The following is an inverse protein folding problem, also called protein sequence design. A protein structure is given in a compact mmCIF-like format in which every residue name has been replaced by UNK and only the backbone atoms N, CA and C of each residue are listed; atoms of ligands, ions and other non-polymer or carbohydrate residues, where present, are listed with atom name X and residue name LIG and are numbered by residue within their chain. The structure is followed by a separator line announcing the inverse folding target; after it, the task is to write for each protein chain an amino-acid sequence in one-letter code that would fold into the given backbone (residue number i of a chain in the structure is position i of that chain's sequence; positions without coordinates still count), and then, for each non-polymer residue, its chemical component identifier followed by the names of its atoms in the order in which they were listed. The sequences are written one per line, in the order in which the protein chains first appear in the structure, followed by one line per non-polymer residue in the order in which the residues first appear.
data_IF_039327201546
#
_entry.id   IF_039327201546
#
_cell.length_a   1.000
_cell.length_b   1.000
_cell.length_c   1.000
_cell.angle_alpha   90.00
_cell.angle_beta   90.00
_cell.angle_gamma   90.00
#
_symmetry.space_group_name_H-M   'P 1'
#
loop_
_entity.id
_entity.type
_entity.pdbx_description
1 polymer ?
#
# COMPACT_ATOMS: atom_id res chain seq x y z
N UNK A 1 0.68 6.51 -15.09
CA UNK A 1 -0.75 6.21 -13.60
C UNK A 1 0.16 4.96 -12.86
N UNK A 2 -0.34 3.99 -12.96
CA UNK A 2 -0.21 2.50 -12.75
C UNK A 2 1.55 2.19 -12.34
N UNK A 3 2.01 2.38 -13.55
CA UNK A 3 3.80 2.63 -13.55
C UNK A 3 4.33 3.35 -12.61
N UNK A 4 3.49 5.01 -12.49
CA UNK A 4 4.28 5.64 -11.38
C UNK A 4 4.13 5.54 -9.89
N UNK A 5 2.82 4.90 -9.62
CA UNK A 5 3.02 4.47 -8.43
C UNK A 5 3.62 3.37 -7.54
N UNK A 6 3.67 1.96 -8.81
CA UNK A 6 4.41 0.77 -8.71
C UNK A 6 6.04 1.18 -8.54
N UNK A 7 6.50 2.59 -9.30
CA UNK A 7 7.95 2.99 -9.50
C UNK A 7 8.40 3.74 -8.29
N UNK A 8 7.37 4.38 -7.46
CA UNK A 8 7.02 5.16 -6.61
C UNK A 8 6.99 4.41 -5.08
N UNK A 9 6.62 3.45 -5.33
CA UNK A 9 6.74 2.41 -4.01
C UNK A 9 7.84 1.72 -3.49
N UNK A 10 8.52 1.16 -5.02
CA UNK A 10 9.49 0.13 -5.11
C UNK A 10 10.46 1.11 -4.77
N UNK A 11 10.81 2.88 -5.51
CA UNK A 11 11.42 3.57 -4.44
C UNK A 11 11.29 3.29 -3.19
N UNK A 12 10.49 3.78 -3.01
CA UNK A 12 10.50 3.78 -1.33
C UNK A 12 10.64 2.64 -0.45
N UNK A 13 10.69 1.25 -0.94
CA UNK A 13 11.30 0.08 -0.15
C UNK A 13 12.69 0.23 -0.66
N UNK A 14 13.15 0.66 -1.79
CA UNK A 14 14.65 0.30 -1.85
C UNK A 14 15.36 1.77 -1.27
N UNK A 15 15.00 3.09 -1.10
CA UNK A 15 15.95 4.08 -0.59
C UNK A 15 15.97 4.69 0.78
N UNK A 16 14.61 3.16 1.74
CA UNK A 16 14.66 3.26 2.98
C UNK A 16 14.67 2.29 4.07
N UNK A 17 15.52 2.49 5.48
CA UNK A 17 16.03 1.53 6.19
C UNK A 17 14.91 1.19 7.33
N UNK A 18 14.33 0.23 7.67
CA UNK A 18 13.12 -0.28 8.42
C UNK A 18 12.29 0.95 9.09
N UNK A 19 12.73 1.50 9.90
CA UNK A 19 12.06 2.65 10.84
C UNK A 19 11.57 3.53 9.75
N UNK A 20 12.73 3.80 9.44
CA UNK A 20 12.07 5.28 8.29
C UNK A 20 11.38 4.65 6.89
N UNK A 21 10.63 3.04 6.71
CA UNK A 21 10.49 2.79 5.85
C UNK A 21 9.01 2.87 6.13
N UNK A 22 8.38 2.61 7.69
CA UNK A 22 7.01 2.86 7.72
C UNK A 22 6.37 4.34 7.66
N UNK A 23 7.53 5.33 8.37
CA UNK A 23 7.16 6.60 7.87
C UNK A 23 6.75 7.16 6.47
N UNK A 24 7.77 6.82 5.60
CA UNK A 24 7.40 7.18 4.69
C UNK A 24 6.38 6.44 3.35
N UNK A 25 5.75 5.03 3.85
CA UNK A 25 4.94 4.12 3.68
C UNK A 25 3.73 4.60 4.35
N UNK A 26 3.28 5.16 5.09
CA UNK A 26 2.47 5.74 6.07
C UNK A 26 2.63 7.40 5.61
N UNK A 27 3.23 8.12 5.23
CA UNK A 27 3.22 9.36 4.20
C UNK A 27 2.75 9.13 3.31
N UNK A 28 2.69 8.12 2.28
CA UNK A 28 2.26 8.16 0.99
C UNK A 28 0.91 7.61 1.16
N UNK A 29 0.67 6.96 2.07
CA UNK A 29 -0.64 6.04 2.21
C UNK A 29 -1.55 7.49 2.47
N UNK A 30 -1.69 8.22 3.51
CA UNK A 30 -1.87 9.65 3.81
C UNK A 30 -1.94 10.69 2.68
N UNK A 31 -1.12 10.43 2.11
CA UNK A 31 -0.98 11.57 0.90
C UNK A 31 -2.39 10.80 -0.01
N UNK A 32 -2.32 9.80 -0.36
CA UNK A 32 -3.54 9.44 -1.14
C UNK A 32 -4.78 8.95 -0.39
N UNK A 33 -4.77 9.10 0.79
CA UNK A 33 -6.23 9.24 1.63
C UNK A 33 -6.57 10.48 1.46
N UNK A 34 -5.69 11.77 1.81
CA UNK A 34 -6.30 13.04 1.37
C UNK A 34 -6.99 13.39 -0.07
N UNK A 35 -6.51 12.55 -1.11
CA UNK A 35 -6.10 12.98 -2.54
C UNK A 35 -7.72 13.26 -3.04
N UNK A 36 -8.40 11.74 -2.56
CA UNK A 36 -9.51 11.70 -2.86
C UNK A 36 -10.72 12.35 -2.36
N UNK A 37 -10.85 13.17 -1.76
CA UNK A 37 -11.71 13.93 -0.95
C UNK A 37 -11.44 15.18 -1.58
N UNK A 38 -10.58 15.54 -1.62
CA UNK A 38 -9.87 16.89 -2.11
C UNK A 38 -10.23 17.08 -3.79
N UNK A 39 -10.09 16.51 -4.76
CA UNK A 39 -10.24 15.97 -5.89
C UNK A 39 -11.51 15.74 -5.83
N UNK A 40 -12.72 15.46 -5.16
CA UNK A 40 -13.84 15.07 -5.31
C UNK A 40 -14.91 16.28 -5.07
N UNK A 41 -14.40 17.11 -4.30
CA UNK A 41 -15.01 18.18 -3.73
C UNK A 41 -14.19 19.90 -5.13
N UNK A 42 -13.00 19.31 -5.21
CA UNK A 42 -12.76 20.07 -6.46
C UNK A 42 -13.13 20.16 -7.74
N UNK A 43 -13.66 18.43 -7.96
CA UNK A 43 -13.63 18.11 -9.35
C UNK A 43 -15.55 18.58 -9.47
N UNK A 44 -15.87 18.32 -8.45
CA UNK A 44 -17.76 18.98 -8.29
C UNK A 44 -17.71 19.67 -8.70
N UNK A 45 -16.91 20.92 -7.72
CA UNK A 45 -17.44 22.35 -8.00
C UNK A 45 -16.89 22.93 -9.39
N UNK A 46 -15.86 22.32 -9.50
CA UNK A 46 -15.42 22.61 -11.77
C UNK A 46 -16.08 22.34 -12.38
N UNK A 47 -16.81 21.22 -11.89
CA UNK A 47 -18.08 20.38 -12.86
C UNK A 47 -19.24 21.09 -13.02
N UNK A 48 -19.40 21.70 -11.39
CA UNK A 48 -21.16 22.53 -11.47
C UNK A 48 -20.90 23.39 -12.48
N UNK A 49 -19.54 24.87 -12.35
CA UNK A 49 -19.54 25.50 -12.86
C UNK A 49 -19.09 26.16 -14.92
N UNK A 50 -18.50 24.77 -14.78
CA UNK A 50 -17.82 24.68 -16.53
C UNK A 50 -18.09 23.47 -17.20
N UNK A 51 -18.80 22.69 -16.80
CA UNK A 51 -18.78 21.43 -17.11
C UNK A 51 -18.48 20.38 -17.18
N UNK A 52 -18.20 19.24 -18.05
CA UNK A 52 -17.81 18.02 -18.36
C UNK A 52 -16.20 18.43 -19.07
N UNK A 53 -16.40 19.27 -20.10
CA UNK A 53 -15.18 19.40 -20.88
C UNK A 53 -14.56 20.07 -20.36
N UNK A 54 -14.34 20.80 -19.04
CA UNK A 54 -13.26 21.86 -18.80
C UNK A 54 -12.58 20.72 -17.85
N UNK A 55 -13.38 19.73 -16.99
CA UNK A 55 -13.17 18.95 -15.96
C UNK A 55 -11.76 17.77 -16.40
N UNK A 56 -12.51 17.55 -17.76
CA UNK A 56 -11.73 16.60 -18.79
C UNK A 56 -10.12 17.03 -19.17
N UNK A 57 -10.28 18.24 -19.67
CA UNK A 57 -9.30 18.54 -19.98
C UNK A 57 -7.88 19.04 -18.50
N UNK A 58 -8.71 19.73 -17.86
CA UNK A 58 -7.85 19.99 -16.52
C UNK A 58 -7.43 18.12 -15.97
N UNK A 59 -8.03 17.31 -16.05
CA UNK A 59 -7.39 16.37 -15.22
C UNK A 59 -6.13 15.55 -16.34
N UNK A 60 -6.55 15.40 -17.72
CA UNK A 60 -5.09 15.22 -18.38
C UNK A 60 -3.99 16.37 -17.96
N UNK A 61 -4.13 17.21 -18.02
CA UNK A 61 -3.16 18.04 -17.99
C UNK A 61 -2.23 18.12 -16.48
N UNK A 62 -3.35 18.09 -15.15
CA UNK A 62 -2.79 17.40 -14.07
C UNK A 62 -1.92 16.22 -14.11
N UNK A 63 -2.31 15.40 -14.72
CA UNK A 63 -1.90 13.97 -15.15
C UNK A 63 -1.13 13.63 -15.63
N UNK A 64 -0.54 14.94 -16.71
CA UNK A 64 0.97 15.08 -17.48
C UNK A 64 1.72 15.52 -16.74
N UNK A 65 1.41 16.63 -15.89
CA UNK A 65 2.12 17.54 -15.22
C UNK A 65 3.04 16.31 -13.94
N UNK A 66 2.03 15.73 -13.70
CA UNK A 66 2.17 14.95 -12.55
C UNK A 66 3.38 13.60 -12.57
N UNK A 67 2.82 13.35 -14.05
CA UNK A 67 3.78 12.28 -14.47
C UNK A 67 5.47 12.67 -15.04
N UNK A 68 5.10 14.20 -15.36
CA UNK A 68 6.50 15.12 -15.97
C UNK A 68 7.38 15.37 -14.12
N UNK A 69 6.89 15.52 -13.64
CA UNK A 69 7.46 16.25 -12.19
C UNK A 69 7.94 14.65 -11.75
N UNK A 70 7.35 13.46 -11.61
CA UNK A 70 7.90 12.55 -11.13
C UNK A 70 9.11 12.22 -12.27
N UNK A 71 9.03 12.00 -13.07
CA UNK A 71 10.36 11.94 -14.28
C UNK A 71 11.31 12.67 -13.89
N UNK A 72 11.27 14.50 -13.66
CA UNK A 72 12.19 15.16 -13.24
C UNK A 72 13.18 14.60 -11.18
N UNK A 73 12.01 14.18 -10.52
CA UNK A 73 12.18 14.07 -9.24
C UNK A 73 12.61 12.89 -8.86
N UNK A 74 12.61 11.75 -9.90
CA UNK A 74 12.63 10.97 -9.15
C UNK A 74 13.78 10.51 -10.03
N UNK A 75 14.99 11.02 -9.25
CA UNK A 75 16.93 10.41 -9.39
C UNK A 75 16.74 8.62 -9.47
N UNK A 76 16.72 8.30 -10.26
CA UNK A 76 16.84 6.32 -10.40
C UNK A 76 18.24 6.22 -9.83
N UNK A 77 18.01 5.42 -8.21
CA UNK A 77 18.44 5.25 -6.92
C UNK A 77 20.03 5.19 -8.16
N UNK A 78 21.29 5.29 -7.69
CA UNK A 78 22.40 4.70 -8.28
C UNK A 78 23.11 3.90 -9.20
N UNK A 79 22.22 2.65 -8.64
CA UNK A 79 22.06 1.30 -8.84
C UNK A 79 21.61 0.78 -10.42
N UNK A 80 20.52 1.74 -10.93
CA UNK A 80 19.79 1.79 -12.53
C UNK A 80 21.07 2.15 -12.84
N UNK A 81 22.14 3.33 -12.13
CA UNK A 81 23.22 4.07 -13.56
C UNK A 81 24.21 3.29 -13.64
N UNK A 82 24.43 1.88 -12.98
CA UNK A 82 25.58 1.09 -12.99
C UNK A 82 25.28 -0.20 -13.67
N UNK A 83 23.81 -0.74 -14.10
CA UNK A 83 23.67 -0.79 -15.18
C UNK A 83 23.12 -0.07 -16.70
N UNK A 84 24.97 0.22 -17.18
CA UNK A 84 24.73 0.72 -18.78
C UNK A 84 23.95 0.07 -19.79
N UNK A 85 22.52 -0.58 -19.34
CA UNK A 85 22.33 -0.92 -20.09
C UNK A 85 21.45 -0.04 -21.25
N UNK A 86 21.30 -0.17 -22.21
CA UNK A 86 20.41 0.21 -23.29
C UNK A 86 18.93 0.16 -23.07
N UNK A 87 18.12 1.28 -22.73
CA UNK A 87 16.87 1.30 -23.03
C UNK A 87 16.30 0.81 -23.83
N UNK A 88 16.51 0.37 -24.69
CA UNK A 88 16.39 -0.93 -25.85
C UNK A 88 16.58 -2.36 -24.99
N UNK A 89 17.53 -2.64 -24.48
CA UNK A 89 17.84 -3.81 -23.17
C UNK A 89 16.57 -3.73 -22.47
N UNK A 90 16.44 -2.95 -21.93
CA UNK A 90 15.80 -2.70 -20.60
C UNK A 90 14.27 -3.01 -21.41
N UNK A 91 14.23 -2.39 -22.18
CA UNK A 91 12.52 -3.23 -22.61
C UNK A 91 12.02 -4.28 -23.28
N UNK A 92 13.44 -4.88 -24.03
CA UNK A 92 13.24 -6.13 -23.72
C UNK A 92 13.08 -7.03 -22.53
N UNK A 93 14.03 -6.77 -21.30
CA UNK A 93 14.35 -6.82 -20.67
C UNK A 93 12.31 -7.27 -19.96
N UNK A 94 11.56 -6.13 -20.19
CA UNK A 94 10.45 -6.15 -19.76
C UNK A 94 9.33 -7.12 -20.59
N UNK A 95 9.99 -6.83 -21.90
CA UNK A 95 9.01 -8.47 -22.51
C UNK A 95 9.81 -9.79 -22.07
N UNK A 96 10.42 -9.79 -21.82
CA UNK A 96 11.55 -11.44 -21.47
C UNK A 96 9.86 -12.05 -20.60
N UNK A 97 9.53 -13.23 -21.30
CA UNK A 97 8.27 -14.07 -20.41
C UNK A 97 8.58 -14.83 -19.12
N UNK A 98 9.80 -14.82 -19.19
CA UNK A 98 10.82 -15.10 -17.64
C UNK A 98 10.01 -14.28 -16.54
N UNK A 99 10.12 -13.34 -16.61
CA UNK A 99 10.15 -12.05 -15.63
C UNK A 99 8.86 -12.19 -15.07
N UNK A 100 7.80 -12.60 -16.38
CA UNK A 100 6.40 -12.61 -15.69
C UNK A 100 6.45 -14.10 -14.67
N UNK A 101 7.06 -14.99 -15.60
CA UNK A 101 6.45 -16.33 -15.09
C UNK A 101 7.61 -16.70 -13.89
N UNK A 102 8.55 -16.06 -13.84
CA UNK A 102 8.94 -15.76 -12.35
C UNK A 102 8.12 -15.27 -11.42
N UNK A 103 7.67 -14.35 -11.24
CA UNK A 103 5.97 -13.03 -10.94
C UNK A 103 5.26 -13.98 -10.64
N UNK A 104 4.64 -15.13 -11.68
CA UNK A 104 3.38 -15.57 -11.01
C UNK A 104 4.15 -17.01 -10.39
N UNK A 105 5.43 -17.44 -10.46
CA UNK A 105 5.70 -18.65 -9.98
C UNK A 105 6.38 -18.15 -8.57
N UNK A 106 6.49 -16.87 -8.51
CA UNK A 106 7.00 -16.49 -6.47
C UNK A 106 5.25 -15.94 -6.08
N UNK A 107 4.40 -15.98 -6.64
CA UNK A 107 2.83 -15.39 -6.12
C UNK A 107 2.20 -16.84 -5.73
N UNK A 108 3.03 -18.20 -6.74
CA UNK A 108 2.15 -19.50 -6.68
C UNK A 108 3.08 -20.59 -5.69
N UNK A 109 4.41 -19.97 -5.28
CA UNK A 109 5.42 -20.55 -4.41
C UNK A 109 4.55 -20.88 -3.09
N UNK A 110 5.18 -22.56 -2.93
CA UNK A 110 4.64 -23.23 -1.39
C UNK A 110 5.21 -21.88 -0.54
N UNK A 111 4.63 -21.27 0.61
CA UNK A 111 5.18 -20.82 1.91
C UNK A 111 4.87 -21.13 3.29
N UNK A 112 6.07 -22.30 3.84
CA UNK A 112 5.90 -22.56 5.15
C UNK A 112 5.17 -21.59 6.44
N UNK A 113 4.88 -21.72 7.31
CA UNK A 113 4.11 -20.95 8.12
C UNK A 113 3.21 -19.72 8.21
N UNK A 114 1.57 -20.81 7.83
CA UNK A 114 0.41 -19.95 7.70
C UNK A 114 0.66 -18.96 6.16
N UNK A 115 1.58 -18.64 5.58
CA UNK A 115 1.48 -17.66 4.80
C UNK A 115 0.35 -17.57 3.69
N UNK A 116 -0.07 -18.92 3.19
CA UNK A 116 -0.63 -19.04 2.62
C UNK A 116 -2.41 -18.91 2.84
N UNK A 117 -2.82 -18.84 4.09
CA UNK A 117 -4.09 -18.32 4.84
C UNK A 117 -4.05 -16.52 4.50
N UNK A 118 -2.65 -16.34 4.78
CA UNK A 118 -2.47 -14.67 4.52
C UNK A 118 -2.50 -14.28 3.17
N UNK A 119 -1.83 -14.88 2.26
CA UNK A 119 -2.26 -14.30 1.02
C UNK A 119 -3.60 -14.39 0.59
N UNK A 120 -4.37 -15.77 0.71
CA UNK A 120 -5.87 -15.45 0.56
C UNK A 120 -6.50 -14.69 1.12
N UNK A 121 -6.27 -14.55 2.07
CA UNK A 121 -6.75 -13.03 2.60
C UNK A 121 -6.94 -11.87 2.76
N UNK A 122 -5.69 -11.12 1.67
CA UNK A 122 -5.12 -10.65 1.15
C UNK A 122 -5.70 -10.14 -0.32
N UNK A 123 -6.04 -11.33 -1.43
CA UNK A 123 -6.34 -11.38 -2.33
C UNK A 123 -7.70 -11.16 -2.02
N UNK A 124 -8.43 -11.79 -0.70
CA UNK A 124 -10.20 -11.46 -1.22
C UNK A 124 -10.04 -10.09 -0.59
N UNK A 125 -9.61 -9.59 0.52
CA UNK A 125 -9.81 -7.98 0.85
C UNK A 125 -9.29 -7.18 -0.29
N UNK A 126 -8.28 -7.18 -1.44
CA UNK A 126 -8.38 -6.77 -2.69
C UNK A 126 -9.38 -6.60 -3.42
N UNK A 127 -10.08 -7.98 -3.58
CA UNK A 127 -11.33 -7.68 -4.00
C UNK A 127 -12.38 -7.59 -3.75
N UNK A 128 -12.71 -6.89 -2.54
CA UNK A 128 -13.61 -6.25 -1.58
C UNK A 128 -13.31 -4.78 -1.83
N UNK A 129 -12.14 -4.56 -2.26
CA UNK A 129 -11.53 -3.05 -2.44
C UNK A 129 -12.09 -2.73 -3.84
N UNK A 130 -12.05 -3.74 -4.22
CA UNK A 130 -12.00 -3.32 -6.61
C UNK A 130 -13.61 -3.42 -6.32
N UNK A 131 -14.57 -4.13 -5.63
CA UNK A 131 -15.86 -3.90 -5.86
C UNK A 131 -16.26 -2.63 -5.38
N UNK A 132 -15.95 -2.36 -3.77
CA UNK A 132 -16.18 -0.92 -3.11
C UNK A 132 -15.51 0.62 -4.22
N UNK A 133 -14.71 0.65 -5.03
CA UNK A 133 -14.49 1.07 -6.31
C UNK A 133 -15.23 0.87 -7.40
N UNK A 134 -16.01 0.03 -7.75
CA UNK A 134 -16.86 -0.40 -9.02
C UNK A 134 -17.99 0.20 -8.38
N UNK A 135 -18.47 -0.18 -7.67
CA UNK A 135 -19.92 0.29 -6.88
C UNK A 135 -19.61 2.06 -6.50
N UNK A 136 -18.48 2.60 -5.98
CA UNK A 136 -18.90 4.23 -6.65
C UNK A 136 -18.85 4.60 -7.82
N UNK A 137 -18.70 4.13 -8.91
CA UNK A 137 -18.93 4.59 -9.83
C UNK A 137 -20.14 4.66 -10.58
N UNK A 138 -21.47 3.71 -10.28
CA UNK A 138 -22.28 3.27 -10.27
C UNK A 138 -23.44 4.52 -8.91
N UNK A 139 -22.63 5.02 -7.75
CA UNK A 139 -23.64 5.33 -6.78
C UNK A 139 -24.40 6.82 -7.64
N UNK A 140 -22.98 7.60 -8.36
CA UNK A 140 -23.70 8.50 -8.85
C UNK A 140 -25.25 8.53 -9.35
N UNK A 141 -25.23 7.72 -10.49
CA UNK A 141 -26.63 7.53 -10.86
C UNK A 141 -27.93 7.51 -10.30
N UNK A 142 -27.39 6.13 -8.92
CA UNK A 142 -28.71 5.61 -8.66
C UNK A 142 -29.22 6.69 -7.89
N UNK A 143 -27.92 7.68 -6.61
CA UNK A 143 -28.70 9.19 -6.42
C UNK A 143 -29.07 10.50 -6.83
N UNK A 144 -28.60 10.11 -8.37
CA UNK A 144 -29.60 10.94 -9.41
C UNK A 144 -30.59 10.81 -9.69
N UNK A 145 -31.15 9.14 -9.99
CA UNK A 145 -32.18 9.19 -10.04
C UNK A 145 -33.40 9.35 -9.43
N UNK A 146 -32.83 8.64 -7.66
CA UNK A 146 -33.79 8.90 -6.27
C UNK A 146 -34.17 10.17 -6.10
N UNK A 147 -32.96 11.04 -5.72
CA UNK A 147 -32.79 12.23 -5.21
C UNK A 147 -32.58 13.64 -6.07
N UNK A 148 -32.27 13.30 -7.39
CA UNK A 148 -32.34 14.50 -7.91
C UNK A 148 -30.96 15.36 -7.97
N UNK A 149 -29.97 14.76 -7.26
CA UNK A 149 -28.83 15.70 -6.98
C UNK A 149 -28.25 15.89 -8.04
N UNK A 150 -27.62 17.26 -7.64
CA UNK A 150 -27.22 17.68 -8.62
C UNK A 150 -25.82 17.06 -8.18
N UNK A 151 -24.89 17.24 -9.87
CA UNK A 151 -22.75 16.68 -9.22
C UNK A 151 -21.96 17.18 -8.33
N UNK A 152 -22.58 18.67 -7.98
CA UNK A 152 -21.76 19.35 -6.81
C UNK A 152 -21.90 18.90 -5.95
N UNK A 153 -23.52 18.87 -5.36
CA UNK A 153 -24.38 18.30 -4.17
C UNK A 153 -23.73 16.98 -3.63
N UNK A 154 -23.48 16.24 -4.91
CA UNK A 154 -22.99 14.63 -4.62
C UNK A 154 -21.81 14.38 -4.18
N UNK A 155 -20.82 15.28 -5.16
CA UNK A 155 -19.23 15.23 -4.94
C UNK A 155 -18.72 15.56 -3.17
N UNK A 156 -19.84 16.88 -2.61
CA UNK A 156 -19.37 17.37 -1.64
C UNK A 156 -20.25 16.16 -0.75
N UNK A 157 -21.45 15.58 -0.68
CA UNK A 157 -21.65 14.94 0.47
C UNK A 157 -20.65 13.14 0.73
N UNK A 158 -20.11 12.90 -0.83
CA UNK A 158 -19.72 11.67 -1.08
C UNK A 158 -18.21 11.81 -0.44
N UNK A 159 -17.38 13.30 -0.40
CA UNK A 159 -16.24 13.86 0.09
C UNK A 159 -16.78 13.78 1.48
N UNK A 160 -17.99 13.92 2.34
CA UNK A 160 -17.67 13.86 3.68
C UNK A 160 -17.57 13.00 3.81
N UNK A 161 -18.58 11.85 3.51
CA UNK A 161 -18.59 10.82 3.87
C UNK A 161 -17.41 9.88 3.86
N UNK A 162 -16.87 10.09 2.78
CA UNK A 162 -15.42 9.59 2.54
C UNK A 162 -14.09 9.88 3.64
N UNK A 163 -14.36 10.98 4.21
CA UNK A 163 -13.32 11.28 5.21
C UNK A 163 -13.78 10.93 6.62
N UNK A 164 -14.60 10.60 6.79
CA UNK A 164 -15.09 10.63 8.14
C UNK A 164 -14.91 8.43 8.37
N UNK A 165 -15.11 7.90 6.91
CA UNK A 165 -14.72 6.32 7.46
C UNK A 165 -12.76 6.78 6.86
N UNK A 166 -12.09 7.52 6.58
CA UNK A 166 -10.31 7.24 6.59
C UNK A 166 -10.29 7.90 7.44
N UNK A 167 -10.77 8.61 8.70
CA UNK A 167 -10.63 9.19 9.93
C UNK A 167 -10.89 7.88 10.77
N UNK A 168 -11.81 7.36 10.89
CA UNK A 168 -12.19 5.79 11.29
C UNK A 168 -10.50 5.04 11.31
N UNK A 169 -10.51 4.80 9.71
CA UNK A 169 -9.56 3.98 9.57
C UNK A 169 -7.76 4.42 10.08
N UNK A 170 -8.01 5.28 10.17
CA UNK A 170 -6.47 5.91 11.03
C UNK A 170 -6.33 5.58 12.55
N UNK A 171 -7.42 6.14 13.09
CA UNK A 171 -7.74 5.82 14.75
C UNK A 171 -7.72 4.51 14.85
N UNK A 172 -8.20 3.62 14.17
CA UNK A 172 -7.88 2.28 13.85
C UNK A 172 -6.19 1.89 13.98
N UNK A 173 -5.73 2.17 13.33
CA UNK A 173 -4.13 1.74 13.00
C UNK A 173 -3.62 2.25 14.08
N UNK A 174 -3.26 3.48 14.55
CA UNK A 174 -2.95 4.36 16.06
C UNK A 174 -3.37 2.64 16.69
N UNK A 175 -4.50 2.33 17.24
CA UNK A 175 -4.88 2.15 18.13
C UNK A 175 -4.28 0.27 17.92
N UNK A 176 -3.67 -0.40 16.35
CA UNK A 176 -3.21 -1.61 16.32
C UNK A 176 -1.78 -1.28 16.57
N UNK A 177 -1.03 -0.21 16.22
CA UNK A 177 0.37 -0.24 16.33
C UNK A 177 0.57 -0.02 17.86
N UNK A 178 -0.35 0.85 18.28
CA UNK A 178 0.23 0.79 20.10
C UNK A 178 -0.04 -0.30 20.94
N UNK A 179 -1.12 -1.72 20.24
CA UNK A 179 -1.16 -2.74 20.88
C UNK A 179 0.41 -3.78 20.39
N UNK A 180 0.41 -3.22 18.75
CA UNK A 180 1.54 -3.77 18.65
C UNK A 180 3.12 -4.03 19.25
N UNK A 181 2.68 -2.60 19.62
CA UNK A 181 4.45 -2.08 20.39
C UNK A 181 4.64 -2.74 21.47
N UNK A 182 3.00 -2.64 22.43
CA UNK A 182 3.15 -3.06 23.67
C UNK A 182 3.74 -4.84 23.69
N UNK A 183 2.79 -5.83 22.50
CA UNK A 183 2.64 -7.16 22.67
C UNK A 183 4.69 -7.10 22.17
N UNK A 184 5.10 -6.28 21.24
CA UNK A 184 6.79 -6.24 21.55
C UNK A 184 7.79 -6.40 22.50
N UNK A 185 7.09 -5.18 23.22
CA UNK A 185 7.86 -4.67 24.85
C UNK A 185 7.75 -5.97 25.31
N UNK A 186 6.60 -6.18 25.56
CA UNK A 186 5.96 -8.01 26.82
C UNK A 186 7.02 -8.96 26.24
N UNK A 187 7.15 -9.57 24.90
CA UNK A 187 7.64 -10.32 24.44
C UNK A 187 9.27 -10.06 24.59
N UNK A 188 9.52 -9.08 24.81
CA UNK A 188 11.57 -8.49 25.17
C UNK A 188 11.29 -8.58 26.07
N UNK A 189 10.68 -8.09 27.49
CA UNK A 189 10.63 -8.36 28.95
C UNK A 189 10.72 -9.60 29.25
N UNK A 190 9.66 -10.94 28.24
CA UNK A 190 9.61 -12.25 28.82
C UNK A 190 10.81 -12.97 28.42
N UNK A 191 11.51 -12.15 27.47
CA UNK A 191 12.84 -12.65 26.82
C UNK A 191 13.86 -12.39 27.80
N UNK A 192 13.49 -11.46 28.66
CA UNK A 192 14.75 -11.29 29.70
C UNK A 192 14.93 -11.91 30.83
N UNK A 193 13.74 -12.87 31.14
CA UNK A 193 13.38 -13.47 32.29
C UNK A 193 13.35 -15.10 32.39
N UNK A 194 13.48 -15.26 31.09
CA UNK A 194 14.06 -17.21 30.46
C UNK A 194 15.34 -17.64 30.28
N UNK A 195 16.47 -16.73 30.80
CA UNK A 195 17.53 -17.08 30.97
C UNK A 195 17.91 -18.07 32.50
N UNK A 196 16.96 -17.46 33.77
CA UNK A 196 17.13 -17.91 34.65
C UNK A 196 16.51 -18.96 35.28
N UNK A 197 15.20 -19.80 34.19
CA UNK A 197 15.04 -20.90 34.24
C UNK A 197 15.14 -22.23 33.65
N UNK A 198 16.33 -22.09 33.09
CA UNK A 198 17.17 -23.04 32.01
C UNK A 198 18.87 -23.48 32.54
N UNK A 199 19.08 -23.31 33.94
CA UNK A 199 20.34 -23.19 34.39
C UNK A 199 20.43 -24.10 35.84
N UNK A 200 19.44 -25.01 35.83
CA UNK A 200 19.81 -25.53 37.04
C UNK A 200 18.51 -27.35 36.96
N UNK A 201 19.75 -27.93 35.94
CA UNK A 201 19.59 -29.23 35.91
C UNK A 201 21.20 -29.75 35.11
N UNK A 202 22.16 -29.68 36.09
CA UNK A 202 23.60 -30.11 35.78
C UNK A 202 23.12 -31.64 36.25
N UNK A 203 24.01 -32.41 35.60
CA UNK A 203 24.00 -34.32 35.53
C UNK A 203 25.00 -34.35 36.81
N UNK A 204 24.51 -35.44 37.42
CA UNK A 204 25.51 -36.89 38.09
C UNK A 204 24.59 -38.08 38.00
N UNK A 205 24.93 -39.21 37.89
CA UNK A 205 26.16 -39.47 37.86
C UNK A 205 27.04 -40.41 36.74
N UNK A 206 28.25 -40.45 36.84
CA UNK A 206 29.16 -41.52 35.83
C UNK A 206 28.65 -42.97 36.92
N UNK A 207 29.62 -43.71 35.79
CA UNK A 207 30.24 -45.36 36.40
C UNK A 207 29.82 -46.07 36.82
N UNK A 208 29.65 -47.50 35.94
CA UNK A 208 29.98 -48.51 36.73
C UNK A 208 30.57 -49.26 35.13
N UNK A 209 31.68 -50.02 35.69
CA UNK A 209 32.47 -51.17 34.34
C UNK A 209 31.88 -52.14 34.30
N UNK A 210 32.21 -52.93 33.18
CA UNK A 210 32.79 -54.45 33.44
C UNK A 210 31.67 -55.75 34.00
N UNK A 211 31.41 -56.15 32.83
CA UNK A 211 31.33 -57.57 32.61
C UNK A 211 31.73 -58.34 30.96
#
# INVERSE_FOLDING_TARGET
MISVFMAVYSEATLSTQGRQRRIKFFLLELGMAASFPLCNIIGGQIYGSFGIRVVLRASICVSLIAELWVLLVLDVPGRARELKDSVWTKLRHLFVAKNLTDGIRACLRVRPAKGRTQLWLLFAALCFMVMDMATMSVSYYIVRKMYSWSVAHYATVSAIAGNHERVLLLRTEDVLLERSTLRYRERHSLGRYLPLLRSDRSPFLTGAEGI
#
